data_IF_469379985958
#
_entry.id   IF_469379985958
#
_cell.length_a   1.000
_cell.length_b   1.000
_cell.length_c   1.000
_cell.angle_alpha   90.00
_cell.angle_beta   90.00
_cell.angle_gamma   90.00
#
_symmetry.space_group_name_H-M   'P 1'
#
loop_
_entity.id
_entity.type
_entity.pdbx_description
1 polymer ?
#
# COMPACT_ATOMS: atom_id res chain seq x y z
N UNK A 1 41.96 -10.32 -20.05
CA UNK A 1 40.84 -9.64 -18.85
C UNK A 1 40.22 -10.33 -18.56
N UNK A 2 39.24 -9.99 -16.92
CA UNK A 2 38.74 -10.64 -16.27
C UNK A 2 37.48 -9.84 -16.13
N UNK A 3 36.10 -10.88 -16.84
CA UNK A 3 35.15 -10.44 -16.77
C UNK A 3 34.17 -10.92 -15.71
N UNK A 4 33.18 -10.43 -15.20
CA UNK A 4 32.15 -10.82 -14.21
C UNK A 4 31.03 -11.35 -14.76
N UNK A 5 30.44 -12.40 -15.72
CA UNK A 5 29.34 -12.57 -16.09
C UNK A 5 27.97 -12.55 -15.33
N UNK A 6 28.48 -12.49 -14.21
CA UNK A 6 26.86 -12.08 -13.63
C UNK A 6 27.41 -11.19 -12.67
N UNK A 7 26.54 -10.08 -12.37
CA UNK A 7 26.68 -9.22 -11.44
C UNK A 7 27.64 -9.36 -10.17
N UNK A 8 28.61 -7.74 -10.66
CA UNK A 8 29.48 -7.39 -9.16
C UNK A 8 28.73 -7.53 -7.57
N UNK A 9 27.33 -7.55 -7.97
CA UNK A 9 26.96 -8.12 -6.35
C UNK A 9 25.72 -9.16 -6.25
N UNK A 10 25.70 -9.84 -5.38
CA UNK A 10 24.77 -10.79 -5.38
C UNK A 10 24.02 -10.86 -4.01
N UNK A 11 22.67 -11.25 -3.51
CA UNK A 11 22.75 -11.36 -2.34
C UNK A 11 23.04 -12.34 -1.37
N UNK A 12 23.36 -12.67 -0.37
CA UNK A 12 23.67 -13.58 0.90
C UNK A 12 23.06 -15.18 0.66
N UNK A 13 23.69 -15.99 0.58
CA UNK A 13 23.64 -17.15 0.06
C UNK A 13 24.03 -17.80 -1.56
N UNK A 14 23.70 -16.61 -2.22
CA UNK A 14 24.27 -16.29 -4.17
C UNK A 14 25.78 -16.68 -4.33
N UNK A 15 26.16 -17.34 -5.58
CA UNK A 15 27.08 -17.53 -5.79
C UNK A 15 27.14 -16.51 -7.42
N UNK A 16 29.10 -16.17 -7.58
CA UNK A 16 29.19 -15.64 -8.23
C UNK A 16 30.07 -16.36 -9.46
N UNK A 17 29.91 -16.07 -10.61
CA UNK A 17 30.61 -16.74 -11.94
C UNK A 17 31.29 -15.87 -12.30
N UNK A 18 32.72 -16.14 -12.68
CA UNK A 18 33.94 -15.12 -12.50
C UNK A 18 34.49 -15.93 -13.83
N UNK A 19 34.56 -15.10 -15.01
CA UNK A 19 35.05 -15.69 -16.52
C UNK A 19 36.26 -14.81 -16.40
N UNK A 20 37.54 -15.43 -17.36
CA UNK A 20 38.68 -14.75 -17.83
C UNK A 20 38.84 -15.31 -19.25
N UNK A 21 39.09 -14.26 -19.95
CA UNK A 21 39.45 -14.24 -21.31
C UNK A 21 40.95 -13.56 -21.36
N UNK A 22 41.64 -14.94 -21.82
CA UNK A 22 42.91 -14.67 -22.56
C UNK A 22 43.11 -14.13 -24.26
N UNK A 23 44.30 -13.46 -24.31
CA UNK A 23 44.51 -12.97 -25.68
C UNK A 23 45.94 -12.34 -25.74
N UNK A 24 46.55 -13.03 -27.00
CA UNK A 24 48.27 -13.16 -27.46
C UNK A 24 48.75 -14.55 -26.72
N UNK A 25 50.12 -14.65 -26.66
CA UNK A 25 50.98 -15.15 -26.21
C UNK A 25 51.04 -16.70 -27.21
N UNK A 26 51.35 -17.96 -26.26
CA UNK A 26 51.41 -19.17 -27.87
C UNK A 26 51.44 -20.06 -26.38
N UNK A 27 50.62 -21.64 -27.36
CA UNK A 27 50.52 -22.89 -26.28
C UNK A 27 49.19 -22.62 -25.10
N UNK A 28 48.75 -23.74 -24.74
CA UNK A 28 47.75 -24.08 -23.76
C UNK A 28 47.82 -23.12 -22.16
N UNK A 29 46.75 -22.53 -21.85
CA UNK A 29 46.85 -22.06 -20.74
C UNK A 29 46.51 -22.32 -19.29
N UNK A 30 46.92 -22.24 -18.59
CA UNK A 30 46.68 -23.12 -17.58
C UNK A 30 46.70 -21.79 -16.36
N UNK A 31 45.37 -21.82 -15.45
CA UNK A 31 44.71 -20.84 -14.70
C UNK A 31 44.75 -20.91 -13.05
N UNK A 32 45.14 -20.10 -12.09
CA UNK A 32 44.99 -20.34 -10.72
C UNK A 32 43.90 -18.85 -10.40
N UNK A 33 42.90 -19.51 -10.19
CA UNK A 33 42.27 -18.34 -8.96
C UNK A 33 42.83 -18.29 -7.91
N UNK A 34 42.51 -16.83 -7.07
CA UNK A 34 43.32 -16.47 -6.11
C UNK A 34 42.21 -15.34 -5.34
N UNK A 35 41.52 -15.69 -4.18
CA UNK A 35 41.19 -14.26 -3.05
C UNK A 35 41.56 -13.82 -2.13
N UNK A 36 41.60 -12.43 -1.88
CA UNK A 36 42.37 -11.65 -1.46
C UNK A 36 41.59 -11.99 0.17
N UNK A 37 42.71 -12.61 1.60
CA UNK A 37 42.34 -12.84 2.27
C UNK A 37 43.33 -12.13 2.92
N UNK A 38 42.88 -10.86 4.16
CA UNK A 38 43.90 -10.17 4.64
C UNK A 38 44.43 -9.74 4.21
N UNK A 39 44.53 -9.28 3.38
CA UNK A 39 45.55 -8.54 2.10
C UNK A 39 45.96 -9.10 1.71
N UNK A 40 46.49 -10.34 1.42
CA UNK A 40 46.77 -11.52 0.97
C UNK A 40 46.41 -12.40 -0.48
N UNK A 41 47.09 -12.56 -0.68
CA UNK A 41 46.66 -13.19 -2.00
C UNK A 41 46.81 -15.10 -1.61
N UNK A 42 45.14 -15.46 -1.77
CA UNK A 42 45.48 -16.80 -1.26
C UNK A 42 44.98 -17.70 -2.14
N UNK A 43 45.55 -18.84 -2.80
CA UNK A 43 45.09 -19.74 -4.40
C UNK A 43 43.92 -20.50 -3.43
N UNK A 44 42.32 -20.44 -4.12
CA UNK A 44 41.29 -21.22 -4.52
C UNK A 44 41.81 -22.66 -4.79
N UNK A 45 42.24 -23.35 -3.85
CA UNK A 45 41.89 -25.04 -4.30
C UNK A 45 41.47 -25.59 -5.21
N UNK A 46 41.97 -26.14 -6.34
CA UNK A 46 40.65 -26.79 -7.39
C UNK A 46 39.98 -25.38 -8.76
N UNK A 47 40.58 -24.62 -8.32
CA UNK A 47 40.03 -23.63 -9.44
C UNK A 47 40.74 -23.26 -10.51
N UNK A 48 40.95 -24.04 -11.05
CA UNK A 48 41.92 -24.55 -12.20
C UNK A 48 41.32 -23.93 -13.88
N UNK A 49 40.27 -23.56 -13.99
CA UNK A 49 39.33 -23.11 -15.41
C UNK A 49 39.56 -21.68 -15.46
N UNK A 50 39.42 -21.54 -16.88
CA UNK A 50 39.10 -20.02 -17.16
C UNK A 50 37.85 -19.42 -16.61
N UNK A 51 36.85 -20.51 -16.21
CA UNK A 51 35.94 -19.87 -15.03
C UNK A 51 36.02 -20.52 -13.74
N UNK A 52 35.36 -19.45 -12.92
CA UNK A 52 35.64 -20.00 -11.05
C UNK A 52 34.02 -19.16 -11.46
N UNK A 53 33.68 -20.39 -10.15
CA UNK A 53 32.62 -20.19 -9.72
C UNK A 53 32.64 -20.51 -8.01
N UNK A 54 31.80 -19.38 -7.51
CA UNK A 54 32.04 -18.78 -5.92
C UNK A 54 31.20 -20.59 -5.22
N UNK A 55 31.77 -20.80 -4.06
CA UNK A 55 30.57 -21.17 -2.90
C UNK A 55 29.94 -20.17 -2.88
N UNK A 56 28.65 -20.78 -2.11
CA UNK A 56 27.58 -19.48 -1.24
C UNK A 56 28.44 -19.01 -0.52
N UNK A 57 28.26 -17.25 -0.48
CA UNK A 57 28.91 -16.44 0.23
C UNK A 57 27.86 -15.65 1.18
N UNK A 58 28.34 -15.13 2.20
CA UNK A 58 28.00 -14.19 3.55
C UNK A 58 28.04 -13.43 3.16
N UNK A 59 27.58 -12.00 3.90
CA UNK A 59 27.13 -10.34 3.19
C UNK A 59 28.51 -10.42 3.54
N UNK A 60 29.21 -9.03 3.18
CA UNK A 60 29.98 -8.73 2.50
C UNK A 60 31.02 -8.17 1.01
N UNK A 61 32.36 -8.31 1.35
CA UNK A 61 32.93 -8.24 -0.21
C UNK A 61 34.15 -8.71 -0.34
N UNK A 62 33.82 -9.82 -1.44
CA UNK A 62 35.38 -10.70 -1.66
C UNK A 62 35.84 -10.19 -3.09
N UNK A 63 37.23 -10.16 -2.89
CA UNK A 63 38.22 -9.75 -3.81
C UNK A 63 38.58 -10.90 -4.33
N UNK A 64 38.48 -11.26 -6.35
CA UNK A 64 39.26 -12.18 -6.61
C UNK A 64 40.01 -11.69 -7.89
N UNK A 65 41.36 -12.78 -8.52
CA UNK A 65 42.37 -12.41 -9.48
C UNK A 65 42.38 -13.67 -9.78
N UNK A 66 42.56 -13.94 -11.11
CA UNK A 66 43.24 -15.34 -11.76
C UNK A 66 44.90 -14.88 -12.38
N UNK A 67 45.76 -16.27 -12.12
CA UNK A 67 46.90 -16.23 -12.61
C UNK A 67 46.77 -16.99 -13.84
N UNK A 68 47.45 -16.65 -14.85
CA UNK A 68 47.00 -17.46 -15.94
C UNK A 68 49.23 -17.66 -16.33
N UNK A 69 49.10 -18.80 -16.48
CA UNK A 69 50.46 -19.54 -17.30
C UNK A 69 50.32 -20.18 -18.29
N UNK A 70 50.82 -19.94 -19.41
CA UNK A 70 51.27 -20.48 -20.76
C UNK A 70 52.35 -21.67 -20.83
N UNK A 71 52.01 -22.41 -21.97
CA UNK A 71 53.20 -23.66 -22.33
C UNK A 71 54.81 -22.91 -22.43
N UNK A 72 54.32 -21.51 -23.35
CA UNK A 72 55.45 -20.77 -23.86
C UNK A 72 56.29 -20.17 -22.48
N UNK A 73 55.91 -20.38 -21.64
CA UNK A 73 56.60 -19.82 -20.07
C UNK A 73 56.05 -18.27 -19.81
N UNK A 74 55.38 -17.71 -20.63
CA UNK A 74 54.43 -16.41 -20.27
C UNK A 74 53.29 -16.62 -19.19
N UNK A 75 53.27 -15.23 -18.39
CA UNK A 75 52.35 -15.45 -17.37
C UNK A 75 51.55 -13.94 -17.41
N UNK A 76 51.00 -14.10 -17.10
CA UNK A 76 50.04 -12.55 -16.55
C UNK A 76 49.07 -12.91 -15.48
N UNK A 77 48.38 -12.15 -14.64
CA UNK A 77 47.81 -11.81 -13.22
C UNK A 77 46.61 -10.62 -13.75
N UNK A 78 45.60 -10.90 -13.27
CA UNK A 78 44.41 -9.77 -14.00
C UNK A 78 44.52 -9.03 -12.74
N UNK A 79 43.82 -8.13 -12.97
CA UNK A 79 43.83 -6.98 -11.75
C UNK A 79 42.72 -7.75 -10.83
N UNK A 80 42.13 -7.48 -9.78
CA UNK A 80 41.36 -7.54 -8.66
C UNK A 80 40.14 -7.06 -8.88
N UNK A 81 38.60 -8.37 -9.15
CA UNK A 81 37.66 -7.83 -8.84
C UNK A 81 36.88 -7.95 -7.86
N UNK A 82 35.53 -7.16 -7.90
CA UNK A 82 35.19 -7.33 -6.41
C UNK A 82 33.61 -8.09 -6.58
N UNK A 83 33.45 -9.10 -6.04
CA UNK A 83 31.83 -9.54 -5.56
C UNK A 83 31.26 -9.03 -4.50
N UNK A 84 30.33 -8.01 -4.62
CA UNK A 84 29.54 -7.64 -3.24
C UNK A 84 28.47 -8.54 -2.97
N UNK A 85 28.27 -8.89 -1.57
CA UNK A 85 27.30 -9.66 -0.83
C UNK A 85 26.29 -8.87 -0.14
N UNK A 86 25.20 -8.33 -0.22
CA UNK A 86 24.54 -7.69 0.36
C UNK A 86 23.28 -8.43 1.09
N UNK A 87 22.58 -7.84 1.88
CA UNK A 87 21.42 -8.95 2.78
C UNK A 87 20.33 -9.43 1.58
N UNK A 88 19.58 -10.21 2.18
CA UNK A 88 18.31 -10.33 0.94
C UNK A 88 17.48 -9.79 1.34
N UNK A 89 16.57 -9.86 1.12
CA UNK A 89 15.28 -8.49 0.99
C UNK A 89 14.25 -9.14 2.38
N UNK A 90 14.40 -8.42 2.86
CA UNK A 90 13.59 -7.90 3.73
C UNK A 90 12.32 -7.17 3.58
N UNK A 91 10.96 -7.43 4.00
CA UNK A 91 10.13 -6.88 4.18
C UNK A 91 9.75 -5.52 5.68
N UNK A 92 10.22 -4.48 5.65
CA UNK A 92 10.00 -4.21 6.95
C UNK A 92 8.89 -3.33 7.84
N UNK A 93 8.33 -2.87 6.58
CA UNK A 93 6.96 -2.56 7.23
C UNK A 93 5.53 -3.22 5.80
N UNK A 94 5.10 -3.61 6.45
CA UNK A 94 4.21 -4.82 5.76
C UNK A 94 3.03 -3.86 5.43
N UNK A 95 1.85 -3.86 4.44
CA UNK A 95 0.94 -2.90 3.93
C UNK A 95 0.56 -2.66 4.96
N UNK A 96 -0.53 -1.81 4.76
CA UNK A 96 -1.99 -1.91 5.64
C UNK A 96 -3.02 -1.67 4.94
N UNK A 97 -4.31 -2.17 5.32
CA UNK A 97 -6.08 -2.27 4.68
C UNK A 97 -6.44 -1.04 5.30
N UNK A 98 -7.56 -1.05 4.52
CA UNK A 98 -8.32 0.28 5.23
C UNK A 98 -9.84 -0.10 4.95
N UNK A 99 -10.73 0.94 5.31
CA UNK A 99 -12.12 0.87 5.44
C UNK A 99 -12.50 2.28 4.23
N UNK A 100 -12.86 2.24 3.10
CA UNK A 100 -13.91 3.45 2.34
C UNK A 100 -15.34 3.02 2.16
N UNK A 101 -15.88 4.06 1.56
CA UNK A 101 -17.40 3.84 0.62
C UNK A 101 -17.28 3.20 -0.46
N UNK A 102 -18.44 3.12 -1.34
CA UNK A 102 -18.19 2.50 -2.88
C UNK A 102 -18.03 3.48 -3.34
N UNK A 103 -17.08 3.41 -4.20
CA UNK A 103 -16.48 4.25 -5.46
C UNK A 103 -15.38 5.29 -4.73
N UNK A 104 -15.06 5.33 -3.67
CA UNK A 104 -13.45 5.58 -3.16
C UNK A 104 -12.42 4.56 -3.69
N UNK A 105 -11.55 4.84 -3.45
CA UNK A 105 -10.27 4.58 -3.56
C UNK A 105 -9.08 4.54 -2.20
N UNK A 106 -7.88 3.51 -2.11
CA UNK A 106 -7.09 3.36 -0.75
C UNK A 106 -5.59 3.43 -2.12
N UNK A 107 -4.54 4.01 -0.71
CA UNK A 107 -3.56 4.00 -1.12
C UNK A 107 -2.99 3.14 -0.11
N UNK A 108 -1.82 2.19 -0.96
CA UNK A 108 -1.10 1.36 -0.28
C UNK A 108 0.14 1.43 -0.45
N UNK A 109 0.86 0.80 0.53
CA UNK A 109 2.61 1.19 0.69
C UNK A 109 2.89 0.02 1.46
N UNK A 110 4.15 -0.38 1.00
CA UNK A 110 5.31 -1.68 1.89
C UNK A 110 6.48 -0.64 1.44
N UNK A 111 7.28 -1.43 2.84
CA UNK A 111 8.89 -0.49 2.74
C UNK A 111 9.58 -2.03 3.14
N UNK A 112 10.53 -1.86 2.28
CA UNK A 112 11.45 -3.34 1.83
C UNK A 112 13.29 -2.88 1.87
N UNK A 113 14.20 -3.83 2.26
CA UNK A 113 15.40 -3.51 2.18
C UNK A 113 15.87 -4.87 2.09
N UNK A 114 17.17 -4.77 1.71
CA UNK A 114 18.50 -5.80 1.59
C UNK A 114 18.60 -5.35 0.03
N UNK A 115 18.55 -6.20 -1.26
CA UNK A 115 19.39 -5.41 -2.53
C UNK A 115 19.37 -4.01 -2.96
N UNK A 116 19.96 -3.34 -3.20
CA UNK A 116 19.82 -1.92 -3.82
C UNK A 116 18.43 -1.85 -5.14
N UNK A 117 18.07 -3.08 -5.71
CA UNK A 117 17.27 -3.13 -7.19
C UNK A 117 16.12 -3.96 -6.69
N UNK A 118 15.52 -3.41 -5.78
CA UNK A 118 14.59 -3.70 -5.57
C UNK A 118 13.12 -3.40 -6.33
N UNK A 119 12.20 -4.85 -6.84
CA UNK A 119 11.14 -4.61 -7.62
C UNK A 119 10.01 -4.75 -6.99
N UNK A 120 8.55 -4.21 -7.17
CA UNK A 120 7.55 -3.93 -6.44
C UNK A 120 6.54 -5.12 -7.62
N UNK A 121 5.83 -5.93 -7.52
CA UNK A 121 4.67 -6.19 -8.04
C UNK A 121 3.35 -6.69 -6.59
N UNK A 122 2.90 -5.58 -7.09
CA UNK A 122 1.26 -5.30 -6.53
C UNK A 122 0.36 -6.55 -7.01
N UNK A 123 -0.45 -7.10 -6.21
CA UNK A 123 -1.70 -8.11 -6.86
C UNK A 123 -3.06 -7.82 -6.17
N UNK A 124 -3.62 -7.72 -6.69
CA UNK A 124 -5.33 -8.32 -5.87
C UNK A 124 -5.63 -9.36 -6.65
N UNK A 125 -7.09 -10.34 -5.11
CA UNK A 125 -7.44 -11.46 -5.40
C UNK A 125 -8.33 -11.33 -5.83
N UNK A 126 -9.24 -11.73 -7.02
CA UNK A 126 -10.41 -12.13 -7.36
C UNK A 126 -11.45 -12.94 -6.78
N UNK A 127 -11.12 -13.30 -5.89
CA UNK A 127 -11.88 -15.07 -5.08
C UNK A 127 -11.25 -16.43 -5.41
N UNK A 128 -10.57 -16.27 -6.83
CA UNK A 128 -10.20 -17.50 -7.00
C UNK A 128 -8.35 -17.57 -7.34
N UNK A 129 -7.81 -16.10 -7.88
CA UNK A 129 -6.22 -16.13 -8.59
C UNK A 129 -6.05 -15.07 -8.01
N UNK A 130 -4.82 -14.82 -8.02
CA UNK A 130 -4.17 -13.36 -7.87
C UNK A 130 -3.42 -12.66 -9.25
N UNK A 131 -4.22 -11.51 -9.23
CA UNK A 131 -3.56 -10.94 -10.65
C UNK A 131 -2.69 -9.33 -10.21
N UNK A 132 -1.83 -9.64 -11.36
CA UNK A 132 -1.26 -8.40 -10.88
C UNK A 132 -1.59 -7.12 -11.11
N UNK A 133 -1.28 -5.74 -10.74
CA UNK A 133 -2.30 -4.55 -10.63
C UNK A 133 -1.36 -3.51 -10.49
N UNK A 134 -1.28 -2.11 -10.68
CA UNK A 134 -0.49 -1.38 -10.12
C UNK A 134 1.22 -1.51 -11.46
N UNK A 135 2.09 -0.61 -11.11
CA UNK A 135 3.63 -0.42 -11.34
C UNK A 135 4.57 -0.60 -10.37
N UNK A 136 5.81 -0.85 -10.68
CA UNK A 136 6.92 -1.22 -10.19
C UNK A 136 7.04 -0.05 -9.31
N UNK A 137 5.73 0.41 -8.14
CA UNK A 137 6.54 0.96 -7.23
C UNK A 137 6.20 0.57 -5.83
N UNK A 138 6.95 0.62 -4.33
CA UNK A 138 6.33 0.52 -3.48
C UNK A 138 5.11 1.38 -2.70
N UNK A 139 4.45 1.66 -3.82
CA UNK A 139 3.08 2.38 -3.46
C UNK A 139 2.27 1.99 -4.47
N UNK A 140 0.88 1.76 -3.74
CA UNK A 140 -0.02 1.04 -5.06
C UNK A 140 -1.18 2.11 -4.89
N UNK A 141 -2.21 2.97 -5.16
CA UNK A 141 -3.71 3.14 -5.66
C UNK A 141 -4.54 1.96 -5.91
N UNK A 142 -4.96 1.76 -5.27
CA UNK A 142 -5.82 0.96 -6.07
C UNK A 142 -7.09 1.19 -6.99
N UNK A 143 -7.10 2.51 -7.51
CA UNK A 143 -8.18 2.88 -8.16
C UNK A 143 -9.81 2.61 -7.02
N UNK A 144 -10.42 3.51 -8.27
CA UNK A 144 -11.85 3.10 -7.49
C UNK A 144 -12.40 1.63 -7.26
N UNK A 145 -12.99 1.99 -5.93
CA UNK A 145 -13.56 0.07 -5.50
C UNK A 145 -15.00 0.25 -5.57
N UNK A 146 -15.81 -0.86 -5.98
CA UNK A 146 -17.06 -0.95 -5.73
C UNK A 146 -17.31 -2.22 -4.58
N UNK A 147 -16.28 -2.96 -4.34
CA UNK A 147 -16.40 -4.44 -3.79
C UNK A 147 -15.01 -4.42 -2.46
N UNK A 148 -15.31 -5.26 -1.78
CA UNK A 148 -14.38 -5.47 -0.57
C UNK A 148 -13.10 -6.11 -1.44
N UNK A 149 -11.91 -5.74 -1.69
CA UNK A 149 -10.87 -6.69 -2.35
C UNK A 149 -9.70 -6.84 -1.56
N UNK A 150 -9.19 -7.45 -1.70
CA UNK A 150 -7.47 -8.46 -1.21
C UNK A 150 -6.70 -8.08 -1.70
N UNK A 151 -5.26 -7.52 -1.08
CA UNK A 151 -4.51 -7.29 -2.13
C UNK A 151 -3.02 -8.14 -1.04
N UNK A 152 -1.82 -7.89 -2.13
CA UNK A 152 -0.31 -8.31 -1.53
C UNK A 152 0.68 -7.48 -2.16
N UNK A 153 1.49 -7.70 -2.37
CA UNK A 153 2.86 -7.38 -2.97
C UNK A 153 3.50 -8.37 -2.55
N UNK A 154 4.11 -8.36 -3.90
CA UNK A 154 5.53 -9.39 -4.31
C UNK A 154 6.96 -8.29 -4.37
N UNK A 155 7.82 -9.08 -3.66
CA UNK A 155 8.79 -7.94 -3.76
C UNK A 155 10.12 -8.86 -4.44
N UNK A 156 10.88 -8.83 -4.98
CA UNK A 156 11.82 -9.39 -5.65
C UNK A 156 13.54 -8.56 -6.18
N UNK A 157 14.17 -9.35 -6.38
CA UNK A 157 15.69 -8.69 -7.26
C UNK A 157 15.95 -9.25 -8.20
N UNK A 158 16.83 -8.90 -8.78
CA UNK A 158 17.67 -9.49 -10.32
C UNK A 158 18.87 -10.02 -9.71
N UNK A 159 19.26 -9.50 -8.94
CA UNK A 159 20.51 -10.13 -8.24
C UNK A 159 20.94 -11.89 -7.84
N UNK A 160 21.41 -12.43 -7.98
CA UNK A 160 21.84 -13.85 -7.92
C UNK A 160 21.72 -14.18 -6.22
N UNK A 161 20.82 -14.81 -6.06
CA UNK A 161 20.84 -15.60 -4.68
C UNK A 161 20.12 -14.38 -3.92
N UNK A 162 18.71 -13.48 -4.47
CA UNK A 162 17.97 -13.04 -3.43
C UNK A 162 16.62 -13.75 -3.77
N UNK A 163 15.92 -13.97 -2.01
CA UNK A 163 14.89 -14.31 -2.21
C UNK A 163 13.63 -13.64 -2.33
N UNK A 164 12.58 -14.37 -3.67
CA UNK A 164 11.22 -13.49 -3.96
C UNK A 164 10.61 -13.54 -2.25
N UNK A 165 9.87 -12.23 -2.13
CA UNK A 165 9.51 -12.32 -0.50
C UNK A 165 7.52 -11.95 -0.94
N UNK A 166 6.87 -12.44 -0.19
CA UNK A 166 5.77 -11.86 -0.82
C UNK A 166 5.18 -11.16 1.11
N UNK A 167 4.55 -10.02 0.69
CA UNK A 167 3.90 -9.29 1.93
C UNK A 167 2.99 -10.18 2.39
N UNK A 168 2.38 -9.79 3.91
CA UNK A 168 1.25 -10.52 4.24
C UNK A 168 -0.33 -9.69 3.17
N UNK A 169 -0.83 -10.25 3.20
CA UNK A 169 -2.51 -10.29 2.85
C UNK A 169 -3.22 -8.97 3.69
N UNK A 170 -3.64 -8.09 3.10
CA UNK A 170 -4.24 -6.90 3.53
C UNK A 170 -5.89 -6.68 2.65
N UNK A 171 -6.83 -6.05 3.70
CA UNK A 171 -8.28 -5.92 3.09
C UNK A 171 -8.31 -4.56 2.73
N UNK A 172 -8.86 -4.21 1.81
CA UNK A 172 -9.45 -2.51 1.84
C UNK A 172 -11.09 -3.41 1.57
N UNK A 173 -11.81 -2.76 2.87
CA UNK A 173 -13.33 -3.19 2.85
C UNK A 173 -13.88 -2.27 2.51
N UNK A 174 -15.06 -2.35 1.30
CA UNK A 174 -15.65 -1.42 0.47
C UNK A 174 -17.17 -1.32 1.45
N UNK A 175 -17.55 -0.25 2.27
CA UNK A 175 -18.74 -0.16 3.20
C UNK A 175 -19.98 0.70 2.19
N UNK A 176 -21.03 0.03 2.07
CA UNK A 176 -21.92 1.00 1.24
C UNK A 176 -22.46 2.32 1.95
N UNK A 177 -22.75 3.02 0.91
CA UNK A 177 -22.79 4.71 0.75
C UNK A 177 -23.93 4.38 2.49
N UNK A 178 -23.71 5.87 2.55
CA UNK A 178 -24.63 6.45 3.63
C UNK A 178 -26.49 6.39 2.98
N UNK A 179 -27.27 5.28 3.73
CA UNK A 179 -28.67 5.35 3.54
C UNK A 179 -29.46 5.76 5.07
N UNK A 180 -30.62 6.46 4.84
CA UNK A 180 -31.10 6.82 6.06
C UNK A 180 -32.06 5.78 6.06
N UNK A 181 -32.17 4.73 7.29
CA UNK A 181 -32.91 3.73 7.67
C UNK A 181 -34.27 4.21 8.41
N UNK A 182 -34.32 5.08 9.21
CA UNK A 182 -35.40 6.01 9.63
C UNK A 182 -35.17 7.19 9.49
N UNK A 183 -36.79 7.70 8.88
CA UNK A 183 -36.63 9.35 8.57
C UNK A 183 -37.36 9.95 9.52
N UNK A 184 -37.24 11.23 9.68
CA UNK A 184 -37.81 12.17 10.92
C UNK A 184 -39.21 12.02 10.84
N UNK A 185 -39.93 11.60 12.14
CA UNK A 185 -41.33 12.01 11.77
C UNK A 185 -41.93 13.62 11.91
N UNK A 186 -43.22 13.70 11.76
CA UNK A 186 -43.63 14.83 11.82
C UNK A 186 -44.14 14.98 13.22
N UNK A 187 -43.96 16.12 13.82
CA UNK A 187 -44.68 16.56 14.86
C UNK A 187 -46.02 17.46 15.49
N UNK A 188 -46.88 17.07 15.71
CA UNK A 188 -47.76 17.91 16.46
C UNK A 188 -48.11 18.15 17.78
N UNK A 189 -48.19 19.31 18.30
CA UNK A 189 -47.61 19.63 19.83
C UNK A 189 -48.02 20.75 19.84
N UNK A 190 -49.18 21.43 21.59
CA UNK A 190 -49.47 22.49 21.99
C UNK A 190 -47.62 23.50 21.93
N UNK A 191 -48.02 24.74 22.25
CA UNK A 191 -46.69 25.69 22.25
C UNK A 191 -46.11 24.83 24.02
N UNK A 192 -44.82 25.20 23.98
CA UNK A 192 -44.60 24.56 25.43
C UNK A 192 -44.36 22.94 25.18
N UNK A 193 -44.56 22.43 23.96
CA UNK A 193 -43.88 21.17 23.95
C UNK A 193 -42.72 20.45 23.66
N UNK A 194 -42.13 19.72 23.52
CA UNK A 194 -40.84 18.81 23.84
C UNK A 194 -40.48 17.78 22.74
N UNK A 195 -41.60 17.48 22.02
CA UNK A 195 -41.56 16.50 21.03
C UNK A 195 -40.22 16.42 19.99
N UNK A 196 -39.25 15.13 19.84
CA UNK A 196 -37.87 15.15 19.45
C UNK A 196 -38.12 14.88 17.66
N UNK A 197 -37.91 14.87 16.99
CA UNK A 197 -37.04 14.46 15.40
C UNK A 197 -36.50 13.39 15.80
N UNK A 198 -35.86 12.60 14.94
CA UNK A 198 -34.69 11.39 15.15
C UNK A 198 -34.73 11.00 13.45
N UNK A 199 -33.24 10.73 13.49
CA UNK A 199 -32.96 10.05 11.75
C UNK A 199 -32.27 9.02 12.66
N UNK A 200 -31.92 7.52 11.43
CA UNK A 200 -31.59 6.27 11.99
C UNK A 200 -30.54 6.06 10.34
N UNK A 201 -29.47 5.95 10.53
CA UNK A 201 -28.81 5.96 9.25
C UNK A 201 -28.42 4.33 9.46
N UNK A 202 -27.67 3.92 7.70
CA UNK A 202 -26.88 3.02 8.15
C UNK A 202 -25.59 3.38 6.55
N UNK A 203 -24.83 2.41 6.88
CA UNK A 203 -23.46 2.53 5.99
C UNK A 203 -22.73 3.58 6.46
N UNK A 204 -21.86 4.33 4.95
CA UNK A 204 -20.60 5.31 5.65
C UNK A 204 -19.71 4.37 6.43
N UNK A 205 -18.55 5.55 6.42
CA UNK A 205 -17.54 4.96 7.21
C UNK A 205 -17.01 6.59 7.72
N UNK A 206 -15.42 6.27 8.37
CA UNK A 206 -15.31 7.67 8.72
C UNK A 206 -16.12 8.46 10.22
N UNK A 207 -15.90 9.60 10.37
CA UNK A 207 -16.86 10.59 11.37
C UNK A 207 -18.32 11.02 10.87
N UNK A 208 -19.15 10.48 11.11
CA UNK A 208 -20.67 10.77 10.57
C UNK A 208 -20.98 11.95 11.62
N UNK A 209 -21.10 13.00 10.63
CA UNK A 209 -22.08 14.00 10.85
C UNK A 209 -23.16 14.74 10.24
N UNK A 210 -23.81 15.61 11.24
CA UNK A 210 -25.54 15.54 11.02
C UNK A 210 -25.24 17.40 11.27
N UNK A 211 -26.56 17.51 9.89
CA UNK A 211 -26.63 19.18 10.21
C UNK A 211 -28.39 19.49 10.00
N UNK A 212 -29.26 19.77 10.80
CA UNK A 212 -30.19 20.16 10.63
C UNK A 212 -30.88 21.27 10.33
N UNK A 213 -31.86 21.38 9.57
CA UNK A 213 -32.02 22.52 8.61
C UNK A 213 -33.41 22.91 8.54
N UNK A 214 -33.78 24.00 8.56
CA UNK A 214 -35.24 24.65 8.59
C UNK A 214 -35.58 25.43 7.69
N UNK A 215 -37.07 25.17 7.12
CA UNK A 215 -37.80 26.18 6.62
C UNK A 215 -39.22 26.43 7.02
N UNK A 216 -39.53 27.76 6.60
CA UNK A 216 -40.87 28.09 6.62
C UNK A 216 -41.92 27.71 5.87
N UNK A 217 -41.44 26.99 4.54
CA UNK A 217 -42.09 26.82 3.65
C UNK A 217 -42.12 25.13 2.78
N UNK A 218 -41.07 24.67 3.31
CA UNK A 218 -40.86 22.98 3.15
C UNK A 218 -40.37 23.23 1.34
N UNK A 219 -39.62 24.26 1.03
CA UNK A 219 -39.29 24.04 -0.28
C UNK A 219 -37.61 23.55 -0.37
N UNK A 220 -37.35 23.19 -1.37
CA UNK A 220 -35.66 22.42 -1.19
C UNK A 220 -34.76 23.54 -0.96
N UNK A 221 -35.22 24.77 -2.07
CA UNK A 221 -34.06 26.13 -1.94
C UNK A 221 -34.27 26.92 -0.74
N UNK A 222 -35.58 26.83 -0.04
CA UNK A 222 -35.83 27.66 1.20
C UNK A 222 -34.92 26.63 2.41
N UNK A 223 -34.23 25.94 2.84
CA UNK A 223 -33.93 25.17 4.02
C UNK A 223 -32.56 26.22 4.20
N UNK A 224 -32.56 26.54 5.73
CA UNK A 224 -31.33 27.14 6.41
C UNK A 224 -30.70 26.32 7.50
N UNK A 225 -29.44 26.60 7.55
CA UNK A 225 -28.53 25.40 8.50
C UNK A 225 -29.10 26.32 9.96
N UNK A 226 -29.59 25.14 11.20
CA UNK A 226 -29.88 25.32 12.48
C UNK A 226 -28.54 25.32 13.18
N UNK A 227 -28.18 26.41 13.55
CA UNK A 227 -26.85 26.70 14.43
C UNK A 227 -26.89 25.75 15.41
N UNK A 228 -25.75 25.08 15.44
CA UNK A 228 -25.47 23.88 16.75
C UNK A 228 -26.56 22.66 16.68
N UNK A 229 -27.26 22.53 15.89
CA UNK A 229 -28.17 21.24 15.35
C UNK A 229 -27.56 20.04 14.92
N UNK A 230 -26.39 19.61 15.52
CA UNK A 230 -25.47 18.50 15.09
C UNK A 230 -25.72 16.92 15.56
N UNK A 231 -26.68 16.55 16.44
CA UNK A 231 -26.67 15.58 16.60
C UNK A 231 -27.86 14.68 15.82
N UNK A 232 -28.04 13.30 16.06
CA UNK A 232 -28.93 12.55 14.95
C UNK A 232 -30.50 12.78 15.45
N UNK A 233 -30.58 13.19 16.79
CA UNK A 233 -32.01 13.84 16.98
C UNK A 233 -31.89 15.44 17.04
N UNK A 234 -32.98 16.05 17.19
CA UNK A 234 -33.18 17.58 17.03
C UNK A 234 -34.73 17.63 17.51
N UNK A 235 -34.89 18.87 18.42
CA UNK A 235 -35.95 19.17 18.80
C UNK A 235 -36.54 20.69 18.49
N UNK A 236 -37.68 20.95 17.96
CA UNK A 236 -38.23 21.58 16.80
C UNK A 236 -38.32 23.04 18.09
N UNK A 237 -38.13 24.35 17.69
CA UNK A 237 -39.00 25.35 19.36
C UNK A 237 -40.22 24.89 18.84
N UNK A 238 -40.83 25.12 19.93
CA UNK A 238 -42.35 25.30 20.16
C UNK A 238 -42.88 26.50 21.10
N UNK A 239 -42.08 27.46 21.15
CA UNK A 239 -42.07 28.83 21.68
C UNK A 239 -43.24 29.36 21.18
N UNK A 240 -44.02 29.59 20.11
CA UNK A 240 -45.20 30.00 19.05
C UNK A 240 -45.56 28.88 18.17
N UNK A 241 -47.04 28.99 18.16
CA UNK A 241 -47.88 28.51 17.23
C UNK A 241 -47.42 29.21 16.19
N UNK A 242 -47.58 27.81 15.04
CA UNK A 242 -47.07 28.09 13.31
C UNK A 242 -46.61 26.41 12.93
N UNK A 243 -46.44 26.59 11.64
CA UNK A 243 -45.72 25.34 11.02
C UNK A 243 -44.04 25.49 10.47
N UNK A 244 -43.50 24.96 10.80
CA UNK A 244 -41.80 24.65 10.26
C UNK A 244 -41.39 23.72 9.66
N UNK A 245 -40.70 23.22 8.86
CA UNK A 245 -40.08 22.07 7.87
C UNK A 245 -38.64 21.89 8.56
N UNK A 246 -38.44 20.64 8.24
CA UNK A 246 -36.78 20.58 8.74
C UNK A 246 -36.62 18.76 8.12
N UNK A 247 -35.28 18.77 8.35
CA UNK A 247 -34.74 18.07 7.34
C UNK A 247 -33.02 17.87 8.05
N UNK A 248 -32.56 16.71 7.83
CA UNK A 248 -31.17 16.56 8.38
C UNK A 248 -30.42 16.28 7.47
N UNK A 249 -28.73 17.16 6.97
CA UNK A 249 -27.88 16.53 6.10
C UNK A 249 -27.27 15.88 7.05
N UNK A 250 -26.73 14.50 6.39
CA UNK A 250 -25.76 13.57 6.95
C UNK A 250 -24.69 13.44 6.17
N UNK A 251 -23.24 13.37 6.48
CA UNK A 251 -22.46 13.29 5.92
C UNK A 251 -21.36 12.50 7.06
N UNK A 252 -20.69 11.77 5.99
CA UNK A 252 -19.35 10.40 6.39
C UNK A 252 -17.92 11.56 5.71
N UNK A 253 -16.86 11.04 6.64
CA UNK A 253 -15.91 11.25 5.81
C UNK A 253 -14.75 10.59 5.59
N UNK A 254 -15.71 9.49 5.63
CA UNK A 254 -14.71 8.40 4.57
C UNK A 254 -14.28 8.77 3.13
N UNK A 255 -13.41 7.83 2.75
CA UNK A 255 -12.99 8.01 1.02
C UNK A 255 -14.04 7.68 0.53
N UNK A 256 -14.54 8.28 -0.96
CA UNK A 256 -15.63 7.74 -1.63
C UNK A 256 -17.02 8.29 -0.46
N UNK A 257 -17.41 8.28 0.26
CA UNK A 257 -18.36 8.51 1.13
C UNK A 257 -19.04 10.13 0.62
N UNK A 258 -20.10 9.64 0.59
CA UNK A 258 -20.86 11.43 0.15
C UNK A 258 -21.59 11.93 0.99
N UNK A 259 -22.61 12.93 0.84
CA UNK A 259 -23.57 13.40 2.32
C UNK A 259 -25.08 12.62 1.29
N UNK A 260 -26.12 12.81 1.88
CA UNK A 260 -27.35 12.15 1.78
C UNK A 260 -28.35 13.53 2.97
N UNK A 261 -29.36 13.62 2.34
CA UNK A 261 -30.36 14.22 3.03
C UNK A 261 -31.93 13.37 3.43
N UNK A 262 -31.87 13.98 4.87
CA UNK A 262 -33.31 12.93 5.31
C UNK A 262 -34.59 13.54 4.05
N UNK A 263 -35.54 12.77 3.96
CA UNK A 263 -36.79 12.85 3.91
C UNK A 263 -36.98 14.81 4.30
N UNK A 264 -38.45 15.12 3.98
CA UNK A 264 -38.61 16.66 5.14
C UNK A 264 -39.61 16.17 6.04
N UNK A 265 -40.16 16.56 7.15
CA UNK A 265 -40.71 16.59 8.51
C UNK A 265 -40.98 17.72 8.58
N UNK A 266 -42.26 17.96 9.10
CA UNK A 266 -42.71 19.29 9.78
C UNK A 266 -43.38 18.75 11.23
N UNK A 267 -42.95 20.26 12.24
CA UNK A 267 -43.23 20.61 13.17
C UNK A 267 -45.01 21.69 13.46
N UNK A 268 -45.88 21.15 13.90
CA UNK A 268 -47.31 22.15 13.84
C UNK A 268 -47.22 22.22 15.35
N UNK A 269 -47.16 23.43 15.22
CA UNK A 269 -47.35 24.14 16.80
C UNK A 269 -48.39 24.91 16.92
N UNK A 270 -49.55 24.06 17.83
CA UNK A 270 -50.92 24.74 17.64
C UNK A 270 -50.68 25.73 19.29
N UNK A 271 -51.73 26.88 18.83
CA UNK A 271 -52.11 27.47 20.82
C UNK A 271 -52.52 26.77 21.53
N UNK A 272 -52.41 26.83 23.09
CA UNK A 272 -52.88 26.59 24.32
C UNK A 272 -54.64 26.84 24.34
N UNK A 273 -55.17 26.03 24.99
CA UNK A 273 -56.64 25.99 24.81
C UNK A 273 -56.53 27.30 26.05
N UNK A 274 -57.38 28.28 25.12
CA UNK A 274 -57.91 29.22 26.28
C UNK A 274 -58.93 29.04 27.00
N UNK A 275 -59.11 28.86 28.67
CA UNK A 275 -60.18 28.43 29.80
C UNK A 275 -60.86 30.34 29.86
#
# INVERSE_FOLDING_TARGET
VLDLTNDSQICQGGFATLESSVSGGAGLSTFQWQELIEGQWVDIFGANASTFVTSNLDEGTYTYRVLVLQDSGCEAVSDGVDVVVVPDIEINAQPIGGIICVGGNFDLSVSASGSPDIHYQWQSFNGTDWTNVGTDQNTFNTGVLSTTTTYRVFVNADENGCDDVYSTEVIVTVNPDLLVTVEPTNINECVGGTDQMAVIISGGTGVISYQWQSSATGTSVSFADIVGATASTYTPSSASAGTTYYRVVISASGTGCGSIVSDTANAVITPDLLV
#
